data_IF_555257011146
#
_entry.id   IF_555257011146
#
_cell.length_a   1.000
_cell.length_b   1.000
_cell.length_c   1.000
_cell.angle_alpha   90.00
_cell.angle_beta   90.00
_cell.angle_gamma   90.00
#
_symmetry.space_group_name_H-M   'P 1'
#
loop_
_entity.id
_entity.type
_entity.pdbx_description
1 polymer ?
#
# COMPACT_ATOMS: atom_id res chain seq x y z
N UNK A 1 3.68 4.10 -26.49
CA UNK A 1 4.32 2.96 -25.47
C UNK A 1 4.52 1.60 -25.81
N UNK A 2 6.15 1.66 -25.43
CA UNK A 2 6.04 -0.23 -26.17
C UNK A 2 5.29 -1.18 -25.30
N UNK A 3 4.86 -2.36 -25.64
CA UNK A 3 3.97 -3.30 -25.40
C UNK A 3 4.44 -3.84 -24.12
N UNK A 4 5.34 -4.07 -23.75
CA UNK A 4 6.57 -3.98 -22.42
C UNK A 4 6.24 -2.38 -21.45
N UNK A 5 6.24 -1.69 -21.69
CA UNK A 5 6.29 -0.41 -21.30
C UNK A 5 4.71 -0.55 -20.44
N UNK A 6 3.79 -0.76 -21.01
CA UNK A 6 2.38 -0.58 -21.29
C UNK A 6 2.37 -1.81 -20.03
N UNK A 7 2.70 -3.04 -19.88
CA UNK A 7 2.43 -3.55 -19.03
C UNK A 7 3.06 -3.30 -17.26
N UNK A 8 4.43 -3.13 -18.02
CA UNK A 8 4.76 -2.40 -16.62
C UNK A 8 4.14 -1.36 -16.11
N UNK A 9 3.45 -0.84 -16.38
CA UNK A 9 3.01 1.07 -16.35
C UNK A 9 1.37 0.29 -15.35
N UNK A 10 0.53 -0.90 -16.08
CA UNK A 10 -0.64 -1.78 -15.72
C UNK A 10 -0.29 -2.42 -14.11
N UNK A 11 1.04 -2.87 -14.05
CA UNK A 11 1.57 -3.78 -12.76
C UNK A 11 1.90 -2.68 -11.97
N UNK A 12 2.04 -1.64 -12.55
CA UNK A 12 2.63 -0.62 -10.93
C UNK A 12 1.60 0.24 -10.91
N UNK A 13 0.44 0.00 -11.75
CA UNK A 13 -0.61 0.81 -11.15
C UNK A 13 -1.48 -0.09 -10.12
N UNK A 14 -1.13 -1.44 -10.16
CA UNK A 14 -2.18 -1.93 -9.07
C UNK A 14 -1.36 -2.14 -7.51
N UNK A 15 -0.35 -1.50 -7.36
CA UNK A 15 0.57 -1.26 -6.47
C UNK A 15 -0.39 -0.30 -5.33
N UNK A 16 -0.57 0.95 -6.38
CA UNK A 16 -0.99 2.05 -5.32
C UNK A 16 -2.51 1.71 -5.27
N UNK A 17 -3.09 1.32 -5.82
CA UNK A 17 -4.80 0.41 -5.74
C UNK A 17 -4.83 0.01 -4.27
N UNK A 18 -3.48 -0.90 -4.47
CA UNK A 18 -3.90 -1.82 -3.10
C UNK A 18 -3.29 -1.06 -1.99
N UNK A 19 -2.08 -0.45 -1.78
CA UNK A 19 -1.80 0.23 -0.59
C UNK A 19 -2.93 1.46 -0.06
N UNK A 20 -3.66 2.24 -1.31
CA UNK A 20 -4.52 2.93 -0.60
C UNK A 20 -5.92 2.43 -0.70
N UNK A 21 -5.93 1.14 -1.00
CA UNK A 21 -7.02 0.26 -0.49
C UNK A 21 -6.77 0.03 1.08
N UNK A 22 -5.85 -0.41 1.37
CA UNK A 22 -5.56 -0.83 3.13
C UNK A 22 -4.91 0.63 3.79
N UNK A 23 -4.68 1.48 3.13
CA UNK A 23 -4.55 2.02 4.20
C UNK A 23 -6.04 2.89 4.44
N UNK A 24 -6.78 3.09 3.17
CA UNK A 24 -8.22 3.78 4.09
C UNK A 24 -8.97 2.69 4.19
N UNK A 25 -9.08 1.29 4.59
CA UNK A 25 -9.43 0.30 4.96
C UNK A 25 -9.10 0.38 6.87
N UNK A 26 -7.74 0.77 7.08
CA UNK A 26 -7.34 0.59 8.07
C UNK A 26 -7.97 2.12 8.40
N UNK A 27 -8.39 3.30 7.97
CA UNK A 27 -8.43 4.65 8.29
C UNK A 27 -9.89 4.22 9.15
N UNK A 28 -11.08 3.46 8.06
CA UNK A 28 -12.53 2.94 8.57
C UNK A 28 -12.56 2.51 9.72
N UNK A 29 -11.81 1.53 9.72
CA UNK A 29 -12.29 0.41 10.33
C UNK A 29 -11.02 0.45 12.21
N UNK A 30 -10.26 1.17 12.06
CA UNK A 30 -9.25 0.89 12.50
C UNK A 30 -8.34 0.12 13.54
N UNK A 31 -8.23 -0.64 12.37
CA UNK A 31 -7.74 -1.99 12.28
C UNK A 31 -6.70 -2.31 10.94
N UNK A 32 -6.19 -2.83 10.28
CA UNK A 32 -4.22 -2.60 9.52
C UNK A 32 -3.89 -4.28 9.99
N UNK A 33 -4.22 -4.91 8.78
CA UNK A 33 -3.37 -6.22 8.96
C UNK A 33 -2.10 -6.06 9.44
N UNK A 34 -1.46 -7.03 10.50
CA UNK A 34 -0.02 -6.77 10.89
C UNK A 34 0.61 -8.22 10.19
N UNK A 35 1.51 -8.22 9.42
CA UNK A 35 2.39 -9.24 9.40
C UNK A 35 3.49 -9.47 10.44
N UNK A 36 3.10 -10.48 11.05
CA UNK A 36 3.47 -11.64 11.82
C UNK A 36 4.45 -12.89 11.20
N UNK A 37 5.73 -12.58 11.32
CA UNK A 37 6.32 -13.55 11.16
C UNK A 37 5.95 -15.59 11.94
N UNK A 38 5.08 -16.37 11.66
CA UNK A 38 4.80 -17.62 12.00
C UNK A 38 3.69 -17.11 12.34
N UNK A 39 2.97 -16.54 12.04
CA UNK A 39 1.33 -16.58 12.84
C UNK A 39 0.49 -17.17 11.96
N UNK A 40 -0.32 -18.50 12.75
CA UNK A 40 -1.15 -19.08 11.25
C UNK A 40 -2.79 -18.53 11.47
N UNK A 41 -2.70 -17.02 12.64
CA UNK A 41 -4.30 -16.63 12.04
C UNK A 41 -3.84 -15.16 11.83
N UNK A 42 -4.74 -14.17 11.10
CA UNK A 42 -4.17 -12.88 10.91
C UNK A 42 -4.32 -12.31 11.47
N UNK A 43 -2.93 -11.49 11.98
CA UNK A 43 -3.07 -10.61 13.52
C UNK A 43 -3.01 -9.17 12.61
N UNK A 44 -4.36 -8.62 13.24
CA UNK A 44 -4.48 -6.98 13.13
C UNK A 44 -3.99 -5.87 14.30
N UNK A 45 -3.09 -4.90 13.67
CA UNK A 45 -2.82 -3.90 14.24
C UNK A 45 -4.38 -2.72 14.57
N UNK A 46 -4.50 -2.36 15.91
CA UNK A 46 -5.67 -1.92 16.32
C UNK A 46 -5.33 -0.77 16.76
N UNK A 47 -5.96 0.63 16.34
CA UNK A 47 -5.86 1.74 16.52
C UNK A 47 -5.71 2.26 18.44
N UNK A 48 -6.59 1.37 18.80
CA UNK A 48 -6.53 1.41 20.33
C UNK A 48 -5.70 0.70 21.54
N UNK A 49 -4.82 -0.62 20.90
CA UNK A 49 -4.40 -1.00 21.36
C UNK A 49 -3.01 -0.58 21.03
N UNK A 50 -2.50 -0.28 20.34
CA UNK A 50 -1.58 -0.12 19.61
C UNK A 50 -0.83 0.60 18.74
N UNK A 51 -1.30 1.92 19.02
CA UNK A 51 -1.34 3.43 18.09
C UNK A 51 -0.52 3.86 17.26
N UNK A 52 0.64 3.38 18.02
CA UNK A 52 1.82 3.61 17.42
C UNK A 52 2.46 2.92 15.91
N UNK A 53 1.84 1.23 16.34
CA UNK A 53 2.48 0.68 15.21
C UNK A 53 1.15 0.37 13.89
N UNK A 54 -0.35 0.88 14.08
CA UNK A 54 -1.55 1.14 13.12
C UNK A 54 -0.93 2.35 12.53
N UNK A 55 -0.62 3.35 13.19
CA UNK A 55 -0.12 4.70 12.49
C UNK A 55 0.96 4.38 11.28
N UNK A 56 1.90 3.73 11.78
CA UNK A 56 3.30 3.03 11.04
C UNK A 56 3.08 2.29 9.65
N UNK A 57 1.92 1.20 9.75
CA UNK A 57 1.17 0.66 8.88
C UNK A 57 0.79 1.33 7.87
N UNK A 58 -0.11 2.30 8.52
CA UNK A 58 -0.91 3.62 7.41
C UNK A 58 0.23 4.24 6.91
N UNK A 59 0.96 4.58 7.46
CA UNK A 59 2.04 5.54 6.75
C UNK A 59 2.81 4.93 5.85
N UNK A 60 3.10 3.71 5.87
CA UNK A 60 3.95 2.68 5.05
C UNK A 60 3.12 2.74 3.41
N UNK A 61 1.60 2.11 3.75
CA UNK A 61 1.17 1.80 2.80
C UNK A 61 0.25 3.19 2.25
N UNK A 62 0.39 4.21 2.86
CA UNK A 62 0.02 5.39 2.27
C UNK A 62 1.35 5.89 1.31
N UNK A 63 2.41 5.78 2.45
CA UNK A 63 4.35 6.16 1.42
C UNK A 63 4.29 5.31 0.13
N UNK A 64 4.33 3.90 0.30
CA UNK A 64 3.91 3.19 -0.35
C UNK A 64 3.51 3.58 -1.82
N UNK A 65 2.40 4.06 -1.53
CA UNK A 65 1.11 4.41 -2.76
C UNK A 65 1.21 5.36 -3.22
N UNK A 66 2.19 6.32 -2.75
CA UNK A 66 2.21 7.84 -3.06
C UNK A 66 3.91 7.38 -4.14
N UNK A 67 4.48 6.84 -3.64
CA UNK A 67 5.94 6.54 -4.38
C UNK A 67 5.47 5.90 -5.40
N UNK A 68 4.46 4.31 -5.46
CA UNK A 68 4.32 3.80 -6.82
C UNK A 68 3.58 4.55 -7.59
N UNK A 69 2.63 5.56 -7.57
CA UNK A 69 1.63 6.53 -8.33
C UNK A 69 2.70 7.77 -8.68
N UNK A 70 3.65 7.82 -8.16
CA UNK A 70 5.06 8.96 -8.76
C UNK A 70 5.59 8.10 -9.45
N UNK A 71 6.32 6.87 -9.59
CA UNK A 71 6.96 5.73 -10.67
C UNK A 71 6.35 5.88 -11.94
N UNK A 72 4.72 5.49 -12.05
CA UNK A 72 3.91 5.49 -12.87
C UNK A 72 3.87 7.09 -13.36
N UNK A 73 3.80 8.10 -12.73
CA UNK A 73 3.76 9.41 -13.63
C UNK A 73 5.14 9.28 -14.32
N UNK A 74 6.11 9.15 -13.79
CA UNK A 74 7.65 9.39 -14.29
C UNK A 74 7.39 8.07 -15.96
N UNK A 75 7.03 6.75 -15.35
CA UNK A 75 7.39 5.89 -16.37
C UNK A 75 6.16 6.70 -17.67
N UNK A 76 5.36 7.17 -17.59
CA UNK A 76 4.55 7.74 -18.27
C UNK A 76 4.94 8.73 -19.11
N UNK A 77 5.09 9.66 -18.32
CA UNK A 77 5.34 11.17 -18.96
C UNK A 77 7.76 11.43 -19.55
N UNK A 78 8.17 10.66 -18.56
CA UNK A 78 9.44 11.02 -18.86
C UNK A 78 10.22 9.98 -18.90
N UNK A 79 9.57 9.15 -19.25
CA UNK A 79 10.69 7.87 -20.06
C UNK A 79 10.13 7.99 -21.35
#
# INVERSE_FOLDING_TARGET
>A
MDVQTLFVVLAFLLIPVFCFREAWKGWRTGAVDKIKKNAREPVYAYRHQEPLQFWSYVLVYAGCGCLSFGMVIYLIFYR
#
